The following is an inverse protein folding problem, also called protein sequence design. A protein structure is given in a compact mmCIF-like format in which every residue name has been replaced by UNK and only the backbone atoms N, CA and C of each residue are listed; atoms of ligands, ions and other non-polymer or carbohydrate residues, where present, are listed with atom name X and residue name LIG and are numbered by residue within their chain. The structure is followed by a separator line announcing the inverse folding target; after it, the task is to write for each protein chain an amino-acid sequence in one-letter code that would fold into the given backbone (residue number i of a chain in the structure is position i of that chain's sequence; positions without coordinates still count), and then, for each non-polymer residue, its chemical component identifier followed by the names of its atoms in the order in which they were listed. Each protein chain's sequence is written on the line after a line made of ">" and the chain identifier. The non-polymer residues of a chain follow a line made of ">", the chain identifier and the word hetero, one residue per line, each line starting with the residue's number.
data_IF_714786906011
#
_entry.id   IF_714786906011
#
_cell.length_a   1.000
_cell.length_b   1.000
_cell.length_c   1.000
_cell.angle_alpha   90.00
_cell.angle_beta   90.00
_cell.angle_gamma   90.00
#
_symmetry.space_group_name_H-M   'P 1'
#
loop_
_entity.id
_entity.type
_entity.pdbx_description
1 polymer ?
#
# COMPACT_ATOMS: atom_id res chain seq x y z
N UNK A 1 17.48 1.09 1.70
CA UNK A 1 18.00 0.40 0.21
C UNK A 1 15.92 -0.48 0.29
N UNK A 2 15.31 -0.52 -0.81
CA UNK A 2 14.14 -0.87 -1.11
C UNK A 2 13.95 -2.16 -0.62
N UNK A 3 14.79 -3.27 -0.79
CA UNK A 3 14.89 -4.57 -0.47
C UNK A 3 15.12 -5.01 1.02
N UNK A 4 15.51 -3.88 2.54
CA UNK A 4 14.73 -4.14 3.47
C UNK A 4 13.52 -4.22 3.75
N UNK A 5 12.32 -3.19 3.03
CA UNK A 5 11.41 -3.60 3.55
C UNK A 5 10.22 -4.57 2.44
N UNK A 6 10.97 -5.24 2.33
CA UNK A 6 10.53 -6.58 1.19
C UNK A 6 10.49 -7.94 1.94
N UNK A 7 8.91 -7.90 2.90
CA UNK A 7 8.64 -9.30 3.32
C UNK A 7 7.69 -10.18 2.43
N UNK A 8 7.77 -11.09 3.02
CA UNK A 8 7.49 -12.37 2.68
C UNK A 8 5.60 -12.79 3.59
N UNK A 9 4.30 -12.84 2.89
CA UNK A 9 3.58 -13.04 3.27
C UNK A 9 2.70 -14.58 2.85
N UNK A 10 2.21 -15.14 3.64
CA UNK A 10 1.88 -16.45 3.44
C UNK A 10 -0.04 -16.42 3.48
N UNK A 11 -0.75 -16.99 2.70
CA UNK A 11 -2.06 -17.41 3.35
C UNK A 11 -1.98 -18.99 3.12
N UNK A 12 -2.49 -19.46 4.17
CA UNK A 12 -3.08 -21.01 4.02
C UNK A 12 -4.68 -21.31 4.69
N UNK A 13 -4.90 -22.01 3.75
CA UNK A 13 -6.28 -22.72 3.72
C UNK A 13 -5.94 -24.30 4.01
N UNK A 14 -6.71 -24.81 5.31
CA UNK A 14 -6.73 -26.51 5.10
C UNK A 14 -6.82 -27.36 3.88
N UNK A 15 -7.92 -26.85 3.30
CA UNK A 15 -8.92 -27.41 2.44
C UNK A 15 -8.04 -27.28 0.97
N UNK A 16 -6.79 -26.57 0.73
CA UNK A 16 -5.97 -26.38 -0.31
C UNK A 16 -7.15 -25.43 -1.57
N UNK A 17 -8.12 -24.29 -0.85
CA UNK A 17 -8.76 -24.20 -2.22
C UNK A 17 -7.72 -22.73 -2.28
N UNK A 18 -7.19 -22.41 -1.46
CA UNK A 18 -5.92 -21.08 -1.99
C UNK A 18 -4.75 -22.10 -2.25
N UNK A 19 -3.86 -21.90 -3.56
CA UNK A 19 -2.74 -22.11 -4.08
C UNK A 19 -2.36 -20.98 -5.22
N UNK A 20 -0.83 -21.20 -5.46
CA UNK A 20 -0.82 -20.12 -6.42
C UNK A 20 0.13 -18.68 -5.73
N UNK A 21 0.86 -18.07 -6.16
CA UNK A 21 1.20 -16.92 -5.82
C UNK A 21 0.86 -15.21 -6.56
N UNK A 22 0.91 -14.53 -5.85
CA UNK A 22 0.51 -13.48 -5.70
C UNK A 22 2.09 -12.46 -5.99
N UNK A 23 2.12 -11.87 -7.92
CA UNK A 23 3.57 -11.31 -8.01
C UNK A 23 3.60 -10.02 -7.96
N UNK A 24 2.12 -9.31 -7.99
CA UNK A 24 2.04 -7.60 -7.81
C UNK A 24 1.83 -7.10 -6.65
N UNK A 25 2.89 -6.20 -6.63
CA UNK A 25 3.43 -4.76 -5.51
C UNK A 25 2.07 -4.99 -4.51
N UNK A 26 2.17 -5.67 -3.30
CA UNK A 26 1.38 -5.53 -2.31
C UNK A 26 1.73 -5.04 -1.21
N UNK A 27 1.25 -4.39 -0.21
CA UNK A 27 1.63 -4.47 1.39
C UNK A 27 0.87 -4.43 2.21
N UNK A 28 1.10 -4.80 3.94
CA UNK A 28 0.74 -5.12 4.81
C UNK A 28 -0.60 -4.27 5.12
N UNK A 29 -0.98 -3.01 4.32
CA UNK A 29 -2.16 -2.31 4.75
C UNK A 29 -3.21 -3.13 3.47
N UNK A 30 -2.31 -4.43 2.84
CA UNK A 30 -3.95 -5.06 2.25
C UNK A 30 -4.18 -6.58 2.52
N UNK A 31 -4.04 -6.48 3.47
CA UNK A 31 -3.74 -8.18 5.06
C UNK A 31 -4.92 -7.83 5.02
N UNK A 32 -5.63 -6.93 5.96
CA UNK A 32 -7.30 -6.51 6.11
C UNK A 32 -8.09 -6.57 5.20
N UNK A 33 -8.00 -6.17 4.14
CA UNK A 33 -9.11 -6.23 3.02
C UNK A 33 -9.56 -7.92 2.56
N UNK A 34 -7.70 -8.33 1.85
CA UNK A 34 -7.86 -9.34 1.71
C UNK A 34 -8.75 -10.62 2.12
N UNK A 35 -8.24 -10.64 3.48
CA UNK A 35 -8.88 -11.48 5.05
C UNK A 35 -10.16 -11.32 5.28
N UNK A 36 -10.95 -10.09 5.09
CA UNK A 36 -12.14 -10.02 5.13
C UNK A 36 -12.45 -10.24 4.11
N UNK A 37 -12.13 -10.32 2.59
CA UNK A 37 -12.94 -10.63 0.92
C UNK A 37 -13.13 -12.26 1.54
N UNK A 38 -12.08 -13.19 1.74
CA UNK A 38 -11.73 -14.59 2.23
C UNK A 38 -12.78 -15.16 2.91
N UNK A 39 -12.84 -14.27 4.04
CA UNK A 39 -14.12 -14.83 4.84
C UNK A 39 -16.24 -14.50 4.66
N UNK A 40 -15.79 -13.16 3.75
CA UNK A 40 -17.40 -13.02 2.53
C UNK A 40 -17.94 -11.87 3.93
N UNK A 41 -16.85 -10.67 4.02
CA UNK A 41 -17.40 -9.80 5.00
C UNK A 41 -18.34 -8.66 3.71
N UNK A 42 -19.50 -8.23 4.45
CA UNK A 42 -20.41 -7.10 3.27
C UNK A 42 -20.50 -6.48 4.18
N UNK A 43 -20.27 -6.12 5.00
CA UNK A 43 -20.32 -4.65 6.36
C UNK A 43 -19.03 -3.78 5.41
N UNK A 44 -19.48 -2.59 5.47
CA UNK A 44 -19.04 -1.04 5.14
C UNK A 44 -17.56 -1.28 6.35
N UNK A 45 -16.45 -1.03 5.59
CA UNK A 45 -15.29 -0.99 6.34
C UNK A 45 -14.31 -0.23 5.58
N UNK A 46 -13.24 1.05 6.42
CA UNK A 46 -12.46 1.48 6.00
C UNK A 46 -11.00 0.97 5.91
N UNK A 47 -9.99 1.17 4.39
CA UNK A 47 -9.21 0.58 4.48
C UNK A 47 -8.16 1.26 3.26
N UNK A 48 -7.21 1.67 3.52
CA UNK A 48 -6.08 2.43 2.67
C UNK A 48 -5.50 0.88 1.38
N UNK A 49 -5.89 -0.37 2.11
CA UNK A 49 -5.19 -1.24 1.40
C UNK A 49 -6.40 -1.83 0.24
N UNK A 50 -6.16 -2.71 -0.40
CA UNK A 50 -6.62 -3.69 -1.31
C UNK A 50 -6.99 -5.02 -1.20
N UNK A 51 -8.30 -5.29 -1.61
CA UNK A 51 -7.68 -7.65 -1.43
C UNK A 51 -7.24 -7.59 -2.67
N UNK A 52 -5.76 -8.35 -2.12
CA UNK A 52 -5.36 -8.09 -3.41
C UNK A 52 -5.81 -9.82 -4.33
N UNK A 53 -7.17 -10.75 -4.13
CA UNK A 53 -7.21 -12.18 -4.45
C UNK A 53 -8.43 -11.24 -5.22
N UNK A 54 -9.58 -10.81 -4.66
CA UNK A 54 -10.86 -9.93 -5.68
C UNK A 54 -10.35 -8.73 -6.05
N UNK A 55 -9.77 -7.67 -6.10
CA UNK A 55 -9.46 -6.67 -6.88
C UNK A 55 -8.04 -6.20 -7.43
N UNK A 56 -7.79 -7.26 -8.12
CA UNK A 56 -6.82 -7.09 -9.19
C UNK A 56 -6.31 -5.85 -9.93
N UNK A 57 -7.32 -5.56 -10.14
CA UNK A 57 -7.75 -4.04 -11.47
C UNK A 57 -7.35 -3.17 -10.69
N UNK A 58 -7.02 -3.06 -8.89
CA UNK A 58 -6.81 -1.83 -8.50
C UNK A 58 -5.50 -1.70 -8.20
N UNK A 59 -4.71 -0.51 -8.87
CA UNK A 59 -3.86 0.34 -8.98
C UNK A 59 -2.59 -0.62 -7.73
N UNK A 60 -1.47 -1.77 -8.31
CA UNK A 60 -0.78 -1.97 -7.35
C UNK A 60 0.36 -0.91 -6.54
N UNK A 61 0.52 -0.75 -5.03
CA UNK A 61 1.52 -0.02 -4.62
C UNK A 61 1.57 -0.33 -3.56
N UNK A 62 3.06 0.06 -2.67
CA UNK A 62 3.36 -0.17 -1.65
C UNK A 62 3.94 1.81 -1.18
N UNK A 63 3.90 1.33 0.42
CA UNK A 63 4.36 3.22 0.59
C UNK A 63 5.12 3.07 1.89
N UNK A 64 6.21 2.73 2.46
CA UNK A 64 6.92 2.71 3.31
C UNK A 64 8.01 3.87 3.88
N UNK A 65 8.15 4.22 5.21
CA UNK A 65 8.71 5.43 5.67
C UNK A 65 10.08 4.94 6.59
N UNK A 66 11.36 5.81 6.05
CA UNK A 66 12.90 5.05 6.31
C UNK A 66 13.20 6.33 6.67
N UNK A 67 12.58 7.56 7.53
CA UNK A 67 13.58 8.96 7.20
C UNK A 67 12.79 9.72 6.10
N UNK A 68 12.33 9.36 5.07
CA UNK A 68 12.08 9.31 3.57
C UNK A 68 10.35 8.39 3.48
N UNK A 69 9.43 8.72 2.71
CA UNK A 69 8.48 8.03 1.77
C UNK A 69 9.43 7.69 0.79
N UNK A 70 8.75 5.76 0.60
CA UNK A 70 8.99 5.22 -0.39
C UNK A 70 8.07 4.79 -0.85
N UNK A 71 7.44 5.36 -2.22
CA UNK A 71 6.29 4.10 -2.92
C UNK A 71 7.10 3.47 -4.15
N UNK A 72 6.49 2.19 -4.05
CA UNK A 72 6.96 1.11 -4.97
C UNK A 72 5.48 0.69 -5.29
N UNK A 73 5.81 0.90 -7.13
CA UNK A 73 4.63 0.62 -8.17
C UNK A 73 5.01 -0.01 -8.95
N UNK A 74 4.51 -0.86 -9.71
CA UNK A 74 4.60 -1.64 -10.57
C UNK A 74 5.63 -0.81 -12.26
N UNK A 75 5.94 0.88 -12.15
CA UNK A 75 6.75 1.19 -12.59
C UNK A 75 8.26 1.57 -11.77
N UNK A 76 7.93 0.96 -10.83
CA UNK A 76 9.30 1.81 -9.89
C UNK A 76 9.36 1.96 -8.77
N UNK A 77 10.27 2.66 -8.02
CA UNK A 77 10.57 3.09 -6.56
C UNK A 77 10.10 4.73 -6.84
N UNK A 78 9.37 5.51 -6.44
CA UNK A 78 9.47 6.79 -5.97
C UNK A 78 9.87 7.06 -4.58
N UNK A 79 10.74 8.05 -4.51
CA UNK A 79 11.00 8.77 -2.64
C UNK A 79 10.49 9.98 -2.84
N UNK A 80 9.69 10.30 -1.92
CA UNK A 80 9.37 11.87 -1.77
C UNK A 80 9.33 12.62 -0.01
N UNK A 81 9.72 13.41 0.15
CA UNK A 81 9.47 14.06 1.39
C UNK A 81 7.95 14.95 1.74
N UNK A 82 7.33 14.76 2.96
CA UNK A 82 6.52 15.40 2.85
C UNK A 82 6.63 17.60 2.99
N UNK A 83 7.62 17.73 3.40
CA UNK A 83 8.33 19.16 3.71
C UNK A 83 9.08 19.86 2.30
N UNK A 84 9.21 18.54 1.62
CA UNK A 84 10.20 19.45 0.48
C UNK A 84 9.33 18.81 -0.91
N UNK A 85 9.62 19.67 -1.65
CA UNK A 85 9.11 19.56 -2.95
C UNK A 85 9.94 18.81 -4.10
N UNK A 86 9.72 17.42 -4.02
CA UNK A 86 10.00 15.85 -4.51
C UNK A 86 11.56 16.30 -5.59
N UNK A 87 12.15 17.27 -5.50
CA UNK A 87 13.23 16.86 -6.51
C UNK A 87 14.47 16.82 -5.72
N UNK A 88 13.89 15.69 -4.11
CA UNK A 88 14.61 15.20 -3.35
C UNK A 88 15.47 14.02 -3.95
N UNK A 89 16.25 13.59 -4.60
CA UNK A 89 17.19 12.33 -4.57
C UNK A 89 16.55 11.05 -4.77
N UNK A 90 16.07 10.94 -6.17
CA UNK A 90 15.78 9.17 -6.16
C UNK A 90 16.63 8.93 -6.44
N UNK A 91 17.05 7.51 -5.81
CA UNK A 91 18.22 6.64 -6.25
C UNK A 91 17.89 6.36 -7.45
N UNK A 92 19.84 5.92 -7.98
CA UNK A 92 20.07 5.77 -9.57
C UNK A 92 18.93 4.33 -9.42
N UNK A 93 18.32 4.56 -10.29
CA UNK A 93 17.38 3.47 -11.07
C UNK A 93 15.57 3.71 -10.62
N UNK A 94 15.68 4.82 -9.88
CA UNK A 94 14.38 5.61 -9.98
C UNK A 94 13.89 6.53 -11.04
N UNK A 95 12.38 6.41 -11.50
CA UNK A 95 12.47 7.82 -12.18
C UNK A 95 12.01 8.96 -11.37
N UNK A 96 12.97 9.78 -11.22
CA UNK A 96 12.65 11.09 -11.09
C UNK A 96 11.59 11.97 -11.73
N UNK A 97 10.38 11.97 -10.67
CA UNK A 97 9.25 12.45 -11.49
C UNK A 97 8.60 13.33 -9.27
N UNK A 98 7.78 14.20 -9.65
CA UNK A 98 7.33 14.77 -8.56
C UNK A 98 6.23 13.54 -8.20
N UNK A 99 6.20 13.07 -6.90
CA UNK A 99 5.33 12.09 -6.82
C UNK A 99 3.78 12.22 -7.04
N UNK A 100 3.31 10.94 -7.56
CA UNK A 100 1.95 11.11 -7.97
C UNK A 100 1.16 11.42 -7.03
N UNK A 101 0.49 13.11 -7.47
CA UNK A 101 -0.61 13.51 -6.24
C UNK A 101 -1.03 12.08 -5.22
N UNK A 102 -1.32 11.61 -5.40
CA UNK A 102 -2.15 10.19 -5.09
C UNK A 102 -1.28 10.01 -3.48
N UNK A 103 -0.48 9.68 -3.70
CA UNK A 103 0.51 9.11 -2.81
C UNK A 103 1.10 10.18 -1.66
N UNK A 104 0.87 11.95 -1.85
CA UNK A 104 0.88 12.63 -0.55
C UNK A 104 -0.39 12.78 0.01
N UNK A 105 -1.62 12.74 -1.10
CA UNK A 105 -3.00 12.55 -0.88
C UNK A 105 -2.98 11.74 -0.02
N UNK A 106 -2.58 10.38 -0.06
CA UNK A 106 -2.93 8.90 1.12
C UNK A 106 -1.92 9.65 2.18
N UNK A 107 -0.95 9.96 2.46
CA UNK A 107 0.24 9.93 3.36
C UNK A 107 -0.74 11.49 4.49
N UNK A 108 -1.16 12.29 3.79
CA UNK A 108 -2.29 13.48 4.48
C UNK A 108 -3.57 12.56 4.90
N UNK A 109 -4.15 12.46 4.27
CA UNK A 109 -5.24 11.33 4.66
C UNK A 109 -5.56 10.36 5.59
N UNK A 110 -3.91 9.51 5.93
CA UNK A 110 -3.43 8.85 6.87
C UNK A 110 -3.26 9.61 8.26
N UNK A 111 -2.31 10.49 8.35
CA UNK A 111 -2.36 11.58 9.18
C UNK A 111 -3.37 12.22 10.24
N UNK A 112 -4.45 12.71 9.04
CA UNK A 112 -5.43 13.64 9.22
C UNK A 112 -6.78 12.55 9.65
N UNK A 113 -6.42 10.94 9.76
CA UNK A 113 -7.68 10.20 10.12
C UNK A 113 -6.83 10.16 11.71
N UNK A 114 -5.88 9.90 11.92
CA UNK A 114 -5.07 9.66 12.97
C UNK A 114 -5.16 10.46 14.11
N UNK A 115 -4.89 11.96 13.52
CA UNK A 115 -5.60 13.39 14.54
C UNK A 115 -6.51 12.83 15.26
N UNK A 116 -7.59 12.96 14.20
CA UNK A 116 -9.19 13.22 14.05
C UNK A 116 -9.51 11.91 14.83
N UNK A 117 -8.54 10.79 15.41
CA UNK A 117 -9.26 9.63 15.42
C UNK A 117 -10.90 8.84 15.26
N UNK A 118 -10.85 9.00 13.58
CA UNK A 118 -11.72 8.73 12.54
C UNK A 118 -11.42 7.53 11.75
N UNK A 119 -11.45 6.41 12.28
CA UNK A 119 -11.61 4.84 11.80
C UNK A 119 -12.65 4.22 11.03
N UNK A 120 -13.96 4.96 11.03
CA UNK A 120 -14.79 4.78 10.88
C UNK A 120 -15.17 5.07 9.10
N UNK A 121 -15.94 3.61 8.20
CA UNK A 121 -16.19 3.86 6.93
C UNK A 121 -17.36 4.75 6.71
N UNK A 122 -17.48 5.47 7.98
CA UNK A 122 -19.00 6.66 7.55
C UNK A 122 -18.37 8.26 7.63
N UNK A 123 -17.42 8.41 7.01
CA UNK A 123 -16.36 9.85 7.11
C UNK A 123 -16.15 10.03 5.85
#
# INVERSE_FOLDING_TARGET
>A
YPGNMHIIGFLYTPDGALHGRIGEVSQQLDIMPTLLGLTGNREPYFAFGRDVLNEPERPHWSVSYDGMFRAVTDGGVIAFDEERDAAARAPAGSHAGAPPSQFRALVQQYYTRIERKNYTAHD
#
